data_IF_284060647083
#
_entry.id   IF_284060647083
#
_cell.length_a   1.000
_cell.length_b   1.000
_cell.length_c   1.000
_cell.angle_alpha   90.00
_cell.angle_beta   90.00
_cell.angle_gamma   90.00
#
_symmetry.space_group_name_H-M   'P 1'
#
loop_
_entity.id
_entity.type
_entity.pdbx_description
1 polymer ?
#
# COMPACT_ATOMS: atom_id res chain seq x y z
N UNK A 1 2.42 13.95 -8.96
CA UNK A 1 0.65 12.94 -8.37
C UNK A 1 0.29 13.48 -7.37
N UNK A 2 -1.20 12.65 -7.37
CA UNK A 2 -1.77 12.53 -5.97
C UNK A 2 -1.87 10.93 -5.73
N UNK A 3 -1.52 10.66 -4.70
CA UNK A 3 -1.54 9.53 -4.30
C UNK A 3 -2.10 9.47 -2.94
N UNK A 4 -3.19 8.14 -2.96
CA UNK A 4 -3.82 7.13 -2.09
C UNK A 4 -3.12 6.01 -1.90
N UNK A 5 -2.95 5.45 -0.41
CA UNK A 5 -2.61 4.04 -0.35
C UNK A 5 -3.82 3.71 0.78
N UNK A 6 -4.34 2.48 0.45
CA UNK A 6 -5.75 2.02 0.75
C UNK A 6 -5.15 0.42 1.55
N UNK A 7 -4.28 0.37 2.57
CA UNK A 7 -4.04 -0.81 3.22
C UNK A 7 -5.19 -1.58 4.15
N UNK A 8 -5.88 -2.26 3.35
CA UNK A 8 -7.19 -3.57 3.65
C UNK A 8 -6.72 -4.63 2.64
N UNK A 9 -6.69 -4.53 1.57
CA UNK A 9 -6.61 -5.43 0.78
C UNK A 9 -7.18 -6.76 0.67
N UNK A 10 -7.22 -7.60 0.35
CA UNK A 10 -7.94 -9.36 0.29
C UNK A 10 -9.12 -9.15 2.09
N UNK A 11 -8.61 -8.71 3.47
CA UNK A 11 -9.75 -8.65 4.55
C UNK A 11 -10.33 -8.36 3.87
N UNK A 12 -11.49 -8.66 5.12
CA UNK A 12 -13.04 -8.88 5.19
C UNK A 12 -13.82 -8.91 6.73
N UNK A 13 -14.70 -8.40 6.70
CA UNK A 13 -15.66 -8.33 7.89
C UNK A 13 -16.06 -9.94 7.82
N UNK A 14 -16.41 -10.20 8.94
CA UNK A 14 -17.51 -11.24 9.03
C UNK A 14 -18.05 -11.01 10.72
N UNK A 15 -19.02 -10.31 9.97
CA UNK A 15 -20.11 -9.61 11.10
C UNK A 15 -19.13 -8.23 11.57
N UNK A 16 -19.07 -8.42 12.99
CA UNK A 16 -17.76 -7.61 13.69
C UNK A 16 -16.31 -7.93 13.37
N UNK A 17 -16.15 -9.21 13.35
CA UNK A 17 -14.58 -9.88 13.09
C UNK A 17 -14.02 -8.90 11.93
N UNK A 18 -12.84 -8.77 11.84
CA UNK A 18 -11.57 -8.93 10.97
C UNK A 18 -11.25 -9.35 10.70
N UNK A 19 -11.10 -10.18 9.40
CA UNK A 19 -10.09 -11.28 8.93
C UNK A 19 -9.46 -11.10 7.93
N UNK A 20 -8.17 -10.97 8.00
CA UNK A 20 -7.11 -10.63 6.82
C UNK A 20 -6.49 -12.00 6.30
N UNK A 21 -5.91 -11.80 5.67
CA UNK A 21 -5.19 -13.26 4.47
C UNK A 21 -4.31 -13.79 5.30
N UNK A 22 -3.38 -12.81 5.64
CA UNK A 22 -2.23 -13.60 6.49
C UNK A 22 -2.13 -13.00 7.84
N UNK A 23 -3.32 -13.39 8.78
CA UNK A 23 -3.82 -13.68 10.19
C UNK A 23 -3.81 -11.99 11.07
N UNK A 24 -3.93 -11.91 12.20
CA UNK A 24 -4.43 -10.83 12.82
C UNK A 24 -3.35 -9.74 13.11
N UNK A 25 -1.71 -10.31 12.88
CA UNK A 25 -0.74 -9.68 12.64
C UNK A 25 -0.71 -8.17 11.07
N UNK A 26 -1.22 -9.91 10.50
CA UNK A 26 -1.46 -8.31 8.89
C UNK A 26 -2.76 -7.30 9.31
N UNK A 27 -3.51 -7.58 10.07
CA UNK A 27 -4.93 -7.02 10.58
C UNK A 27 -4.11 -5.91 11.18
N UNK A 28 -2.76 -6.04 12.20
CA UNK A 28 -2.62 -5.37 13.65
C UNK A 28 -1.61 -4.07 12.07
N UNK A 29 -0.70 -5.15 11.53
CA UNK A 29 0.41 -3.53 10.28
C UNK A 29 -0.56 -2.76 9.66
N UNK A 30 -1.70 -3.82 8.96
CA UNK A 30 -3.15 -2.49 8.57
C UNK A 30 -3.33 -1.32 9.49
N UNK A 31 -3.48 -1.50 10.59
CA UNK A 31 -3.83 -0.97 11.44
C UNK A 31 -2.82 0.35 12.02
N UNK A 32 -2.01 -0.01 11.97
CA UNK A 32 -0.48 0.93 11.45
C UNK A 32 -0.38 2.01 10.56
N UNK A 33 -0.56 1.33 9.36
CA UNK A 33 -0.43 2.36 7.97
C UNK A 33 -2.01 3.49 7.99
N UNK A 34 -3.05 2.07 8.18
CA UNK A 34 -4.50 3.20 8.32
C UNK A 34 -4.25 4.57 9.13
N UNK A 35 -3.66 4.44 10.69
CA UNK A 35 -2.96 5.36 11.67
C UNK A 35 -2.14 6.58 11.18
N UNK A 36 -1.34 6.09 10.39
CA UNK A 36 -0.13 6.78 9.52
C UNK A 36 -0.57 7.67 9.03
N UNK A 37 -1.23 7.06 7.84
CA UNK A 37 -2.09 8.08 6.67
C UNK A 37 -3.38 8.73 7.81
N UNK A 38 -3.84 8.79 8.53
CA UNK A 38 -5.00 9.13 8.95
C UNK A 38 -4.34 10.55 9.76
N UNK A 39 -3.43 10.22 10.91
CA UNK A 39 -2.84 11.40 11.61
C UNK A 39 -1.84 12.42 11.14
N UNK A 40 -1.46 11.94 9.77
CA UNK A 40 -0.52 12.24 8.96
C UNK A 40 -0.80 12.20 7.43
N UNK A 41 -2.18 12.95 7.39
CA UNK A 41 -2.91 12.87 5.52
C UNK A 41 -2.06 13.19 4.46
N UNK A 42 -1.17 13.74 4.48
CA UNK A 42 0.03 14.46 3.35
C UNK A 42 0.60 13.30 3.12
N UNK A 43 0.81 12.57 1.48
CA UNK A 43 1.44 11.51 1.31
C UNK A 43 2.89 11.28 1.47
N UNK A 44 3.87 12.77 1.12
CA UNK A 44 5.26 13.18 1.31
C UNK A 44 5.52 12.68 3.29
N UNK A 45 4.72 12.75 3.52
CA UNK A 45 5.22 12.64 5.44
C UNK A 45 4.46 11.31 5.82
N UNK A 46 3.50 10.19 5.32
CA UNK A 46 2.91 8.76 5.77
C UNK A 46 4.11 8.47 5.13
N UNK A 47 4.48 8.71 3.71
CA UNK A 47 4.91 7.50 2.48
C UNK A 47 6.28 7.07 3.05
N UNK A 48 7.11 7.78 3.57
CA UNK A 48 8.13 7.34 4.39
C UNK A 48 8.29 6.08 5.30
N UNK A 49 7.21 6.07 6.03
CA UNK A 49 6.87 5.53 7.18
C UNK A 49 6.11 3.95 6.79
N UNK A 50 4.90 4.19 5.80
CA UNK A 50 4.30 2.96 4.88
C UNK A 50 5.36 2.21 4.03
N UNK A 51 6.33 2.60 3.22
CA UNK A 51 7.76 1.97 2.38
C UNK A 51 8.22 1.42 3.31
N UNK A 52 8.45 2.12 4.74
CA UNK A 52 9.35 1.08 5.61
C UNK A 52 9.04 -0.67 5.97
N UNK A 53 7.91 -0.48 6.54
CA UNK A 53 7.12 -1.31 6.77
C UNK A 53 6.38 -2.24 5.89
N UNK A 54 6.07 -1.82 4.36
CA UNK A 54 6.29 -2.56 3.49
C UNK A 54 7.87 -3.37 2.94
N UNK A 55 8.89 -2.65 3.10
CA UNK A 55 10.28 -2.77 2.64
C UNK A 55 10.32 -4.36 3.57
N UNK A 56 9.99 -3.87 5.17
CA UNK A 56 10.25 -4.74 5.99
C UNK A 56 8.87 -6.44 5.61
N UNK A 57 8.04 -6.19 5.14
CA UNK A 57 7.07 -7.18 4.94
C UNK A 57 7.89 -8.08 4.03
N UNK A 58 7.64 -7.30 2.68
CA UNK A 58 8.57 -7.62 1.62
C UNK A 58 9.74 -8.83 2.20
N UNK A 59 10.69 -8.32 2.76
CA UNK A 59 11.95 -8.95 3.36
C UNK A 59 11.86 -10.04 4.36
N UNK A 60 10.68 -10.71 4.89
CA UNK A 60 10.02 -11.01 5.87
C UNK A 60 9.65 -12.36 4.89
N UNK A 61 8.36 -11.87 3.91
CA UNK A 61 7.65 -12.95 3.25
C UNK A 61 6.51 -13.34 3.59
N UNK A 62 5.90 -14.60 3.47
CA UNK A 62 4.74 -14.56 3.60
C UNK A 62 4.61 -14.86 5.33
N UNK A 63 3.45 -14.02 5.27
CA UNK A 63 3.11 -14.37 7.07
C UNK A 63 4.15 -13.60 7.95
N UNK A 64 4.42 -12.69 7.28
CA UNK A 64 5.63 -11.49 7.81
C UNK A 64 5.48 -10.72 9.26
N UNK A 65 3.45 -11.13 9.64
CA UNK A 65 4.13 -10.27 10.85
C UNK A 65 4.49 -9.94 12.36
N UNK A 66 4.87 -11.26 12.59
CA UNK A 66 5.85 -11.44 13.89
C UNK A 66 6.97 -10.81 13.56
N UNK A 67 7.39 -10.55 11.98
CA UNK A 67 9.06 -9.93 11.72
C UNK A 67 8.62 -8.11 11.57
N UNK A 68 7.78 -8.07 11.12
CA UNK A 68 7.57 -6.73 10.69
C UNK A 68 7.08 -6.24 12.03
N UNK A 69 6.24 -6.11 12.67
CA UNK A 69 5.63 -5.28 13.98
C UNK A 69 6.60 -5.19 14.84
N UNK A 70 7.82 -5.86 15.21
CA UNK A 70 9.04 -5.60 16.37
C UNK A 70 9.82 -3.91 15.83
N UNK A 71 9.50 -3.96 14.14
CA UNK A 71 10.42 -3.22 13.56
C UNK A 71 9.38 -1.52 13.40
N UNK A 72 7.97 -1.69 13.64
CA UNK A 72 7.12 -0.24 13.67
C UNK A 72 7.71 0.87 13.88
N UNK A 73 8.16 0.59 15.74
CA UNK A 73 8.65 1.81 16.16
C UNK A 73 10.07 2.35 15.61
N UNK A 74 10.51 1.34 14.81
CA UNK A 74 12.00 2.03 13.95
C UNK A 74 11.31 2.81 12.45
N UNK A 75 10.49 2.04 12.12
CA UNK A 75 9.73 2.62 11.12
C UNK A 75 9.49 4.59 11.11
N UNK A 76 8.63 4.14 12.31
CA UNK A 76 7.42 5.14 12.75
C UNK A 76 9.32 6.61 12.88
N UNK A 77 10.00 6.27 13.89
CA UNK A 77 11.60 7.19 14.02
C UNK A 77 12.00 7.64 13.09
N UNK A 78 12.33 6.51 12.31
CA UNK A 78 13.16 6.89 10.45
C UNK A 78 12.35 7.77 9.78
N UNK A 79 10.79 7.82 10.04
CA UNK A 79 10.35 8.39 9.17
C UNK A 79 10.05 9.63 9.67
N UNK A 80 10.23 10.01 10.72
CA UNK A 80 10.09 11.33 11.70
C UNK A 80 8.59 11.50 11.67
N UNK A 81 7.85 10.31 11.96
CA UNK A 81 6.68 10.21 12.88
C UNK A 81 6.92 9.73 14.05
N UNK A 82 5.15 10.34 15.29
CA UNK A 82 5.67 10.15 16.27
C UNK A 82 5.07 8.99 16.62
N UNK A 83 5.59 8.03 16.98
CA UNK A 83 5.14 6.82 17.77
C UNK A 83 4.61 6.77 18.28
N UNK A 84 4.31 7.37 19.93
CA UNK A 84 3.61 7.71 20.59
C UNK A 84 1.73 8.06 20.27
N UNK A 85 1.62 8.94 19.08
CA UNK A 85 0.65 8.99 18.58
C UNK A 85 0.04 8.27 18.12
N UNK A 86 0.94 7.07 17.02
CA UNK A 86 0.67 6.09 15.93
C UNK A 86 0.34 5.07 16.96
N UNK A 87 0.93 4.64 18.42
CA UNK A 87 0.22 3.79 18.98
C UNK A 87 -0.55 3.97 19.78
N UNK A 88 -1.11 5.22 20.50
CA UNK A 88 -2.47 5.96 20.71
C UNK A 88 -3.10 5.60 19.60
N UNK A 89 -3.32 5.97 18.66
CA UNK A 89 -4.64 5.45 17.27
C UNK A 89 -4.44 4.23 17.10
N UNK A 90 -3.40 3.02 17.44
CA UNK A 90 -3.94 1.81 16.98
C UNK A 90 -4.57 1.06 18.29
N UNK A 91 -3.74 1.79 19.53
CA UNK A 91 -4.96 1.33 21.06
C UNK A 91 -5.94 1.88 20.96
N UNK A 92 -6.51 2.60 20.39
CA UNK A 92 -7.31 3.65 20.37
C UNK A 92 -8.60 2.52 19.52
N UNK A 93 -9.41 1.47 20.26
CA UNK A 93 -10.27 -0.37 19.76
C UNK A 93 -11.27 0.81 18.69
N UNK A 94 -11.86 1.64 19.30
CA UNK A 94 -12.95 2.56 18.76
C UNK A 94 -12.25 3.19 17.55
N UNK A 95 -11.15 3.93 17.14
CA UNK A 95 -11.21 4.54 16.50
C UNK A 95 -10.36 3.74 15.33
N UNK A 96 -9.44 3.10 15.75
CA UNK A 96 -8.91 1.68 14.66
C UNK A 96 -9.81 0.84 14.23
N UNK A 97 -10.93 0.71 14.87
CA UNK A 97 -12.35 0.02 14.26
C UNK A 97 -12.78 0.85 13.10
N UNK A 98 -13.04 2.11 13.04
CA UNK A 98 -13.38 2.85 12.47
C UNK A 98 -12.80 3.46 11.02
N UNK A 99 -11.47 3.30 11.42
CA UNK A 99 -10.53 2.99 10.15
C UNK A 99 -10.88 1.75 9.55
N UNK A 100 -10.77 0.81 10.07
CA UNK A 100 -10.65 -0.56 9.30
C UNK A 100 -11.87 -0.71 8.69
N UNK A 101 -13.39 -0.03 9.21
CA UNK A 101 -14.50 0.27 7.99
C UNK A 101 -14.34 1.44 6.89
N UNK A 102 -13.84 2.56 7.54
CA UNK A 102 -13.44 3.08 6.33
C UNK A 102 -12.26 2.91 5.20
N UNK A 103 -11.37 2.06 5.58
CA UNK A 103 -10.48 1.75 4.64
C UNK A 103 -10.75 0.09 3.70
N UNK A 104 -11.56 -0.44 4.56
CA UNK A 104 -12.61 -1.78 3.48
C UNK A 104 -13.79 -0.83 2.76
N UNK A 105 -14.41 0.64 3.07
CA UNK A 105 -15.08 1.11 1.86
C UNK A 105 -14.43 1.51 0.87
N UNK A 106 -12.95 2.55 0.82
CA UNK A 106 -12.29 2.89 0.12
C UNK A 106 -11.80 1.73 -1.00
N UNK A 107 -11.55 0.28 -0.43
CA UNK A 107 -10.91 -1.03 -1.25
C UNK A 107 -12.21 -1.04 -2.44
N UNK A 108 -11.76 -0.85 -3.47
CA UNK A 108 -12.68 -1.38 -4.60
C UNK A 108 -13.28 -3.01 -4.78
N UNK A 109 -14.42 -3.02 -4.80
CA UNK A 109 -15.30 -4.10 -4.49
C UNK A 109 -15.07 -5.07 -5.64
N UNK A 110 -14.33 -4.58 -6.43
CA UNK A 110 -14.24 -5.60 -8.51
C UNK A 110 -12.31 -5.79 -7.85
N UNK A 111 -12.21 -5.28 -7.18
CA UNK A 111 -10.39 -6.17 -7.46
C UNK A 111 -9.97 -7.87 -6.86
N UNK A 112 -9.60 -8.25 -7.72
CA UNK A 112 -9.49 -9.65 -7.88
C UNK A 112 -7.83 -9.95 -7.43
N UNK A 113 -7.37 -9.48 -7.00
CA UNK A 113 -5.81 -9.60 -6.39
C UNK A 113 -5.16 -8.22 -5.96
N UNK A 114 -4.16 -8.80 -5.33
CA UNK A 114 -3.37 -7.34 -4.49
C UNK A 114 -2.00 -7.21 -5.10
N UNK A 115 -1.19 -6.28 -5.15
CA UNK A 115 -1.20 -4.90 -5.03
C UNK A 115 -3.15 -4.93 -6.46
N UNK A 116 -3.37 -3.90 -6.16
CA UNK A 116 -4.83 -3.88 -7.12
C UNK A 116 -4.51 -2.16 -7.25
N UNK A 117 -3.58 -1.36 -8.42
CA UNK A 117 -3.34 -0.42 -9.13
C UNK A 117 -4.29 0.43 -9.82
N UNK A 118 -4.93 1.74 -9.17
CA UNK A 118 -5.71 2.66 -9.99
C UNK A 118 -4.94 3.50 -10.32
N UNK A 119 -5.26 4.17 -11.48
CA UNK A 119 -5.06 5.45 -12.52
C UNK A 119 -5.67 6.06 -12.69
N UNK A 120 -6.61 6.78 -12.40
CA UNK A 120 -7.82 7.89 -13.15
C UNK A 120 -8.80 7.26 -13.02
N UNK A 121 -9.07 6.24 -12.19
CA UNK A 121 -10.24 5.36 -11.73
C UNK A 121 -10.30 4.05 -12.61
N UNK A 122 -9.37 3.90 -13.39
CA UNK A 122 -8.71 2.72 -14.25
C UNK A 122 -8.09 1.66 -13.56
N UNK A 123 -8.32 0.36 -13.26
CA UNK A 123 -7.29 -1.23 -12.83
C UNK A 123 -6.03 -0.93 -14.07
N UNK A 124 -5.51 -1.24 -13.31
CA UNK A 124 -4.32 -1.73 -13.72
C UNK A 124 -4.08 -2.51 -13.95
N UNK A 125 -3.66 -3.32 -15.18
CA UNK A 125 -3.29 -4.63 -15.66
C UNK A 125 -1.75 -5.05 -14.94
N UNK A 126 -0.54 -4.08 -15.58
CA UNK A 126 0.75 -4.98 -14.77
C UNK A 126 1.05 -3.01 -14.46
N UNK A 127 1.33 -3.57 -12.96
CA UNK A 127 1.64 -2.31 -12.25
C UNK A 127 3.53 -1.82 -12.91
N UNK A 128 4.15 -2.83 -13.44
CA UNK A 128 5.17 -2.02 -13.94
C UNK A 128 5.00 -1.14 -14.81
N UNK A 129 3.94 -0.61 -15.25
CA UNK A 129 3.84 0.19 -16.47
C UNK A 129 2.90 1.28 -16.04
N UNK A 130 3.06 1.21 -14.41
CA UNK A 130 2.31 2.41 -13.70
C UNK A 130 3.43 3.86 -14.33
N UNK A 131 4.56 4.12 -14.39
CA UNK A 131 5.26 5.22 -14.35
C UNK A 131 5.24 5.66 -15.81
N UNK A 132 5.11 4.60 -17.07
CA UNK A 132 4.43 4.80 -18.54
C UNK A 132 2.97 5.68 -18.48
N UNK A 133 1.71 4.88 -17.76
CA UNK A 133 0.62 5.26 -17.74
C UNK A 133 0.17 6.66 -16.87
N UNK A 134 1.08 6.86 -15.81
CA UNK A 134 1.49 7.81 -15.26
C UNK A 134 1.22 9.31 -16.51
N UNK A 135 2.45 9.40 -17.11
CA UNK A 135 3.27 10.25 -18.09
C UNK A 135 2.32 10.13 -18.87
N UNK A 136 1.62 9.17 -19.22
CA UNK A 136 0.96 9.93 -20.78
C UNK A 136 -0.40 10.37 -20.32
N UNK A 137 -1.12 9.79 -19.16
CA UNK A 137 -2.39 10.75 -18.75
C UNK A 137 -2.07 12.32 -17.78
N UNK A 138 -0.44 12.52 -17.48
CA UNK A 138 0.13 13.88 -17.50
C UNK A 138 0.08 14.61 -18.23
N UNK A 139 -1.10 16.13 -18.39
CA UNK A 139 -1.98 16.65 -19.14
C UNK A 139 -0.66 18.09 -19.01
N UNK A 140 0.03 18.21 -18.22
CA UNK A 140 1.07 19.66 -18.25
C UNK A 140 1.97 20.01 -19.25
N UNK A 141 2.14 20.48 -19.48
CA UNK A 141 3.54 21.06 -20.64
C UNK A 141 4.73 20.51 -20.00
N UNK A 142 5.17 20.62 -18.78
CA UNK A 142 6.53 19.97 -18.62
C UNK A 142 6.64 18.87 -17.71
N UNK A 143 6.73 17.96 -18.46
CA UNK A 143 6.66 16.14 -18.35
C UNK A 143 7.65 16.12 -17.39
N UNK A 144 8.00 15.32 -16.05
CA UNK A 144 9.40 15.03 -15.70
C UNK A 144 10.48 13.93 -16.78
N UNK A 145 11.99 14.45 -16.49
CA UNK A 145 12.44 13.79 -17.62
C UNK A 145 12.78 12.24 -17.41
N UNK A 146 11.81 11.88 -16.45
CA UNK A 146 11.88 10.34 -16.02
C UNK A 146 10.24 9.71 -17.42
N UNK A 147 9.64 10.67 -17.67
CA UNK A 147 8.82 10.47 -18.72
C UNK A 147 9.34 9.82 -20.29
N UNK A 148 10.23 10.70 -20.97
CA UNK A 148 10.75 10.45 -21.62
C UNK A 148 11.22 8.61 -21.58
N UNK A 149 11.97 8.44 -20.94
CA UNK A 149 12.45 6.76 -20.34
C UNK A 149 11.14 5.60 -20.28
N UNK A 150 10.19 6.53 -19.33
CA UNK A 150 9.22 5.29 -19.20
C UNK A 150 8.22 5.22 -20.49
N UNK A 151 8.29 6.06 -21.38
CA UNK A 151 7.27 6.14 -22.31
C UNK A 151 8.04 5.44 -24.00
N UNK A 152 9.29 5.23 -23.38
CA UNK A 152 9.78 4.45 -24.61
C UNK A 152 10.22 3.18 -23.94
N UNK A 153 9.55 2.52 -22.84
CA UNK A 153 9.83 0.79 -22.77
C UNK A 153 9.05 0.24 -23.30
N UNK A 154 8.83 -0.73 -23.57
CA UNK A 154 8.44 -2.00 -24.18
C UNK A 154 7.61 -2.92 -23.08
N UNK A 155 6.93 -1.59 -21.95
CA UNK A 155 6.20 -3.31 -21.40
C UNK A 155 4.66 -3.00 -21.53
N UNK A 156 4.58 -4.28 -21.66
CA UNK A 156 3.22 -5.25 -22.17
C UNK A 156 1.73 -4.53 -21.20
N UNK A 157 0.90 -4.11 -21.52
CA UNK A 157 -0.52 -3.53 -20.72
C UNK A 157 -1.06 -5.22 -20.85
N UNK A 158 -0.66 -6.30 -21.17
CA UNK A 158 -0.80 -7.60 -21.11
C UNK A 158 -1.27 -7.83 -19.35
N UNK A 159 -2.22 -8.88 -19.04
CA UNK A 159 -2.25 -9.50 -17.67
C UNK A 159 -1.46 -10.37 -17.14
N UNK A 160 -0.71 -10.79 -16.40
CA UNK A 160 0.13 -11.39 -16.16
C UNK A 160 -0.41 -13.12 -16.14
N UNK A 161 -0.32 -13.66 -16.60
CA UNK A 161 -1.24 -15.02 -17.07
C UNK A 161 0.10 -15.56 -16.07
N UNK A 162 -0.90 -16.83 -14.63
CA UNK A 162 0.07 -17.53 -14.18
C UNK A 162 0.66 -18.55 -14.80
N UNK A 163 1.96 -18.51 -14.79
CA UNK A 163 2.84 -19.15 -15.26
C UNK A 163 4.46 -18.94 -14.27
N UNK A 164 4.10 -19.65 -13.17
CA UNK A 164 5.13 -19.85 -12.37
C UNK A 164 6.58 -19.09 -12.91
N UNK A 165 6.47 -18.12 -12.44
CA UNK A 165 7.39 -16.80 -12.27
C UNK A 165 7.36 -16.48 -10.73
N UNK A 166 8.21 -16.72 -10.13
CA UNK A 166 8.59 -16.06 -9.22
C UNK A 166 8.85 -14.48 -9.75
N UNK A 167 8.42 -13.19 -8.91
CA UNK A 167 9.10 -12.10 -9.47
C UNK A 167 10.78 -11.98 -9.55
N UNK A 168 10.99 -11.43 -10.82
CA UNK A 168 12.16 -11.57 -10.82
C UNK A 168 13.18 -11.21 -10.24
N UNK A 169 13.95 -11.37 -9.32
CA UNK A 169 14.71 -10.72 -8.48
C UNK A 169 15.87 -9.82 -9.31
N UNK A 170 15.27 -8.60 -9.04
CA UNK A 170 16.25 -7.18 -9.18
C UNK A 170 16.68 -7.12 -8.34
N UNK A 171 18.11 -7.45 -7.74
CA UNK A 171 19.04 -7.02 -6.46
C UNK A 171 18.45 -7.82 -5.48
#
# INVERSE_FOLDING_TARGET
MNVTLVPFGNSKFNGAELECQHGEDECTANSWEQCAITLYPKFSTHWPFYLCVETAAKACGEGAGPCVLPKIEGCATGSGLDYSMLSGCVGDKKLANRLQHEFAALTPSDHSYVPWVVVEGKPLKNSEALVKHVCQKYKGANKPAACAKAEAQTVADAAFTSSNAACPAAW
#
